data_IF_670762916830
#
_entry.id   IF_670762916830
#
_cell.length_a   1.000
_cell.length_b   1.000
_cell.length_c   1.000
_cell.angle_alpha   90.00
_cell.angle_beta   90.00
_cell.angle_gamma   90.00
#
_symmetry.space_group_name_H-M   'P 1'
#
loop_
_entity.id
_entity.type
_entity.pdbx_description
1 polymer ?
#
# COMPACT_ATOMS: atom_id res chain seq x y z
N UNK A 1 -39.67 22.62 -42.99
CA UNK A 1 -38.95 21.25 -42.95
C UNK A 1 -37.64 21.65 -43.21
N UNK A 2 -36.61 21.88 -41.97
CA UNK A 2 -34.98 22.19 -41.88
C UNK A 2 -34.69 20.70 -41.88
N UNK A 3 -34.04 20.01 -42.50
CA UNK A 3 -33.22 18.68 -42.62
C UNK A 3 -32.23 19.12 -42.45
N UNK A 4 -31.55 19.69 -41.14
CA UNK A 4 -29.97 19.79 -40.68
C UNK A 4 -29.46 18.49 -40.91
N UNK A 5 -28.88 18.23 -42.00
CA UNK A 5 -27.51 17.46 -42.41
C UNK A 5 -26.72 17.02 -41.08
N UNK A 6 -26.76 16.57 -40.37
CA UNK A 6 -25.83 15.91 -39.21
C UNK A 6 -24.89 15.56 -39.57
N UNK A 7 -23.66 16.06 -40.23
CA UNK A 7 -22.53 15.69 -39.92
C UNK A 7 -22.02 14.41 -39.45
N UNK A 8 -21.62 13.92 -39.54
CA UNK A 8 -21.03 12.57 -38.75
C UNK A 8 -19.81 13.00 -38.73
N UNK A 9 -20.14 13.31 -37.08
CA UNK A 9 -18.55 13.78 -36.53
C UNK A 9 -18.17 12.41 -36.11
N UNK A 10 -16.66 11.92 -36.43
CA UNK A 10 -16.27 10.71 -36.13
C UNK A 10 -16.72 10.58 -34.95
N UNK A 11 -16.83 9.86 -34.21
CA UNK A 11 -16.97 8.98 -32.96
C UNK A 11 -15.94 8.56 -32.75
N UNK A 12 -15.18 9.84 -31.49
CA UNK A 12 -14.12 9.74 -30.94
C UNK A 12 -14.54 8.41 -29.83
N UNK A 13 -13.56 8.44 -29.40
CA UNK A 13 -13.69 7.22 -28.33
C UNK A 13 -13.57 7.82 -27.16
N UNK A 14 -13.27 9.08 -26.42
CA UNK A 14 -13.31 9.75 -25.62
C UNK A 14 -14.16 10.90 -25.50
N UNK A 15 -14.23 10.85 -23.93
CA UNK A 15 -15.18 11.81 -23.29
C UNK A 15 -14.72 12.67 -22.04
N UNK A 16 -15.07 13.64 -21.56
CA UNK A 16 -14.59 14.71 -20.13
C UNK A 16 -14.51 13.97 -19.21
N UNK A 17 -15.61 12.88 -19.00
CA UNK A 17 -16.00 12.01 -17.90
C UNK A 17 -15.19 10.71 -17.76
N UNK A 18 -15.11 10.27 -18.64
CA UNK A 18 -13.90 9.25 -18.34
C UNK A 18 -12.46 9.79 -18.14
N UNK A 19 -12.25 10.58 -19.02
CA UNK A 19 -10.81 11.98 -18.41
C UNK A 19 -11.03 11.90 -16.72
N UNK A 20 -12.13 12.18 -16.29
CA UNK A 20 -12.31 12.96 -15.12
C UNK A 20 -11.73 11.69 -14.04
N UNK A 21 -12.69 10.51 -14.21
CA UNK A 21 -12.46 9.18 -13.52
C UNK A 21 -11.25 8.55 -13.83
N UNK A 22 -10.63 8.60 -14.65
CA UNK A 22 -9.45 8.58 -14.96
C UNK A 22 -8.56 8.89 -14.37
N UNK A 23 -8.54 10.29 -14.26
CA UNK A 23 -7.57 11.60 -13.68
C UNK A 23 -7.43 10.95 -11.71
N UNK A 24 -8.98 10.79 -11.85
CA UNK A 24 -8.68 9.96 -10.19
C UNK A 24 -8.42 9.25 -9.63
N UNK A 25 -8.23 8.54 -10.69
CA UNK A 25 -7.90 6.79 -10.41
C UNK A 25 -6.13 6.80 -10.49
N UNK A 26 -5.38 7.66 -11.37
CA UNK A 26 -4.11 8.04 -11.30
C UNK A 26 -3.88 9.20 -10.09
N UNK A 27 -4.87 9.76 -9.47
CA UNK A 27 -4.88 10.93 -7.92
C UNK A 27 -4.78 9.48 -7.22
N UNK A 28 -5.93 8.95 -7.06
CA UNK A 28 -5.61 7.85 -5.70
C UNK A 28 -4.75 6.53 -5.89
N UNK A 29 -4.29 6.20 -6.55
CA UNK A 29 -3.16 5.71 -7.14
C UNK A 29 -2.21 6.23 -6.40
N UNK A 30 -1.74 6.96 -6.69
CA UNK A 30 -0.47 7.94 -6.41
C UNK A 30 -0.55 8.74 -5.14
N UNK A 31 -1.74 8.86 -4.59
CA UNK A 31 -2.21 9.81 -3.07
C UNK A 31 -2.02 8.19 -1.87
N UNK A 32 -1.78 6.42 -2.98
CA UNK A 32 -1.83 5.62 -1.52
C UNK A 32 -0.49 5.71 -1.51
N UNK A 33 -0.02 5.67 -2.66
CA UNK A 33 2.21 6.11 -2.40
C UNK A 33 2.49 7.47 -1.55
N UNK A 34 1.89 8.22 -1.42
CA UNK A 34 2.34 9.57 -0.38
C UNK A 34 1.80 9.41 1.02
N UNK A 35 1.04 8.36 1.60
CA UNK A 35 0.53 8.27 2.38
C UNK A 35 1.03 7.33 3.12
N UNK A 36 1.85 6.72 2.63
CA UNK A 36 3.23 5.38 3.38
C UNK A 36 4.21 6.38 4.05
N UNK A 37 4.39 7.76 3.72
CA UNK A 37 5.51 8.47 3.97
C UNK A 37 6.80 7.22 4.10
N UNK A 38 6.80 6.56 2.88
CA UNK A 38 8.25 5.82 3.10
C UNK A 38 9.24 6.83 2.81
N UNK A 39 9.23 7.40 1.66
CA UNK A 39 10.35 8.74 2.05
C UNK A 39 9.92 9.85 1.92
N UNK A 40 10.92 10.75 2.44
CA UNK A 40 10.38 12.67 2.08
C UNK A 40 10.15 12.79 1.39
N UNK A 41 9.40 13.75 1.19
CA UNK A 41 9.00 14.30 -0.20
C UNK A 41 8.40 13.47 -1.12
N UNK A 42 7.55 12.14 -0.65
CA UNK A 42 6.80 11.49 -2.30
C UNK A 42 6.03 12.21 -2.67
N UNK A 43 5.75 13.40 -2.61
CA UNK A 43 4.71 14.39 -3.05
C UNK A 43 4.84 14.90 -4.19
N UNK A 44 6.32 14.62 -5.06
CA UNK A 44 7.04 14.88 -6.25
C UNK A 44 6.59 13.82 -7.09
N UNK A 45 6.04 12.93 -6.51
CA UNK A 45 5.73 11.57 -7.78
C UNK A 45 3.92 11.89 -8.12
N UNK A 46 2.95 13.17 -7.05
CA UNK A 46 2.32 13.38 -8.04
C UNK A 46 1.96 14.20 -9.10
N UNK A 47 2.99 14.92 -9.26
CA UNK A 47 3.65 16.00 -9.97
C UNK A 47 3.51 15.47 -11.65
N UNK A 48 4.46 14.12 -11.67
CA UNK A 48 5.14 13.16 -12.47
C UNK A 48 3.75 12.82 -13.30
N UNK A 49 3.03 11.99 -12.41
CA UNK A 49 1.73 11.21 -12.72
C UNK A 49 0.72 11.91 -13.02
N UNK A 50 0.13 13.32 -12.62
CA UNK A 50 -0.62 13.95 -13.15
C UNK A 50 0.02 14.56 -14.60
N UNK A 51 0.91 15.24 -14.59
CA UNK A 51 1.15 15.48 -15.85
C UNK A 51 1.34 14.17 -16.93
N UNK A 52 2.07 13.33 -16.65
CA UNK A 52 2.01 12.10 -17.48
C UNK A 52 0.35 11.54 -17.67
N UNK A 53 -0.48 11.48 -16.88
CA UNK A 53 -2.20 11.49 -17.35
C UNK A 53 -2.85 12.01 -18.06
N UNK A 54 -2.31 13.34 -18.27
CA UNK A 54 -2.77 14.78 -19.13
C UNK A 54 -2.10 14.35 -20.10
N UNK A 55 -0.80 13.72 -20.52
CA UNK A 55 -0.40 13.87 -21.90
C UNK A 55 -0.26 12.14 -22.14
N UNK A 56 -0.76 11.31 -21.66
CA UNK A 56 -0.96 9.98 -22.06
C UNK A 56 -2.78 10.07 -23.08
N UNK A 57 -3.68 11.37 -21.88
CA UNK A 57 -4.94 11.23 -22.54
C UNK A 57 -4.61 12.47 -24.34
N UNK A 58 -3.70 13.05 -23.97
CA UNK A 58 -3.98 13.87 -25.26
C UNK A 58 -2.76 13.37 -26.47
N UNK A 59 -1.98 12.85 -26.20
CA UNK A 59 -1.60 11.48 -27.19
C UNK A 59 -2.30 10.27 -27.71
N UNK A 60 -2.97 9.88 -26.68
CA UNK A 60 -4.48 8.90 -27.22
C UNK A 60 -5.14 9.86 -27.88
N UNK A 61 -5.85 11.00 -27.70
CA UNK A 61 -6.70 11.60 -28.19
C UNK A 61 -5.75 12.40 -29.82
N UNK A 62 -4.71 12.51 -30.02
CA UNK A 62 -4.24 12.66 -30.81
C UNK A 62 -4.04 12.32 -32.23
N UNK A 63 -3.97 12.68 -33.62
CA UNK A 63 -4.20 12.17 -35.02
C UNK A 63 -2.96 11.35 -35.04
N UNK A 64 -1.82 11.47 -34.49
CA UNK A 64 -0.11 11.11 -34.41
C UNK A 64 -0.06 9.72 -35.14
N UNK A 65 0.39 8.96 -35.71
CA UNK A 65 1.33 7.01 -35.97
C UNK A 65 1.44 6.96 -34.92
N UNK A 66 1.27 5.65 -34.39
CA UNK A 66 2.18 5.16 -33.53
C UNK A 66 3.74 5.10 -33.54
N UNK A 67 4.25 5.47 -34.35
CA UNK A 67 5.64 6.45 -34.47
C UNK A 67 6.58 7.26 -33.90
N UNK A 68 5.29 8.27 -34.50
CA UNK A 68 5.20 9.87 -33.81
C UNK A 68 4.91 9.87 -32.28
N UNK A 69 4.06 9.23 -31.65
CA UNK A 69 3.62 8.91 -30.29
C UNK A 69 4.94 8.71 -30.03
N UNK A 70 5.32 6.99 -30.39
CA UNK A 70 7.12 6.65 -29.44
C UNK A 70 7.52 7.96 -29.28
N UNK A 71 7.96 9.04 -30.47
CA UNK A 71 8.47 9.82 -29.96
C UNK A 71 8.84 10.71 -29.50
N UNK A 72 6.96 11.46 -29.36
CA UNK A 72 6.71 12.19 -28.49
C UNK A 72 7.16 11.97 -26.77
N UNK A 73 6.81 10.29 -26.73
CA UNK A 73 6.57 9.88 -25.59
C UNK A 73 8.31 10.19 -24.97
N UNK A 74 9.19 9.46 -25.85
CA UNK A 74 10.85 9.66 -25.58
C UNK A 74 11.10 10.99 -25.13
N UNK A 75 10.53 12.02 -26.12
CA UNK A 75 10.96 13.52 -26.07
C UNK A 75 10.42 14.11 -24.56
N UNK A 76 9.22 13.76 -24.05
CA UNK A 76 8.34 13.98 -23.00
C UNK A 76 9.15 13.62 -21.85
N UNK A 77 9.49 12.47 -22.04
CA UNK A 77 10.14 11.52 -20.29
C UNK A 77 11.50 12.12 -20.71
N UNK A 78 12.07 12.35 -21.69
CA UNK A 78 13.20 13.10 -21.02
C UNK A 78 13.56 14.59 -20.96
N UNK A 79 12.44 15.36 -20.69
CA UNK A 79 12.13 17.10 -20.38
C UNK A 79 11.52 16.49 -18.85
N UNK A 80 10.57 15.75 -18.55
CA UNK A 80 9.85 15.90 -17.70
C UNK A 80 10.58 15.23 -16.60
N UNK A 81 11.76 13.76 -16.33
CA UNK A 81 11.61 13.37 -15.44
C UNK A 81 12.60 14.23 -15.10
N UNK A 82 13.84 14.62 -15.85
CA UNK A 82 15.23 15.02 -15.48
C UNK A 82 14.73 16.90 -14.66
N UNK A 83 13.81 17.56 -15.21
CA UNK A 83 12.89 18.39 -14.79
C UNK A 83 13.02 18.23 -12.88
N UNK A 84 11.55 17.22 -13.56
CA UNK A 84 11.60 16.27 -11.59
C UNK A 84 12.46 16.68 -10.46
N UNK A 85 13.50 15.84 -11.40
CA UNK A 85 14.93 15.62 -10.20
C UNK A 85 15.68 16.94 -9.62
N UNK A 86 15.37 17.50 -11.22
CA UNK A 86 16.42 18.89 -10.68
C UNK A 86 15.40 20.01 -9.70
N UNK A 87 13.84 19.78 -9.56
CA UNK A 87 13.45 20.67 -8.63
C UNK A 87 13.44 20.18 -6.79
N UNK A 88 14.47 19.14 -6.87
CA UNK A 88 15.05 19.14 -5.55
C UNK A 88 15.79 19.45 -4.98
N UNK A 89 16.45 20.39 -5.71
CA UNK A 89 17.37 21.51 -5.01
C UNK A 89 17.14 22.42 -5.62
N UNK A 90 18.04 23.48 -4.71
CA UNK A 90 17.85 24.96 -4.49
C UNK A 90 18.24 25.39 -6.19
N UNK A 91 17.38 26.66 -6.71
CA UNK A 91 17.44 27.18 -7.70
C UNK A 91 18.80 28.24 -7.98
N UNK A 92 19.45 28.21 -7.21
CA UNK A 92 20.79 28.84 -7.08
C UNK A 92 22.16 28.31 -7.71
N UNK A 93 21.83 26.96 -7.94
CA UNK A 93 23.22 26.29 -8.65
C UNK A 93 22.68 26.19 -10.11
N UNK A 94 23.68 26.27 -10.80
CA UNK A 94 23.96 26.04 -12.29
C UNK A 94 23.27 24.69 -12.19
N UNK A 95 22.50 24.30 -14.03
CA UNK A 95 21.65 23.08 -13.85
C UNK A 95 22.51 22.28 -14.18
N UNK A 96 23.90 22.71 -14.81
CA UNK A 96 24.68 21.54 -15.38
C UNK A 96 25.38 21.13 -14.22
N UNK A 97 25.56 21.85 -13.11
CA UNK A 97 25.66 21.12 -11.91
C UNK A 97 25.10 19.99 -11.18
N UNK A 98 23.66 20.71 -11.09
CA UNK A 98 22.79 19.83 -10.11
C UNK A 98 22.27 18.48 -11.14
N UNK A 99 22.63 18.32 -12.50
CA UNK A 99 22.22 17.69 -12.97
C UNK A 99 24.05 16.42 -12.65
N UNK A 100 24.44 16.80 -12.64
CA UNK A 100 26.19 16.03 -12.31
C UNK A 100 25.74 15.39 -11.44
N UNK A 101 25.10 16.13 -10.26
CA UNK A 101 24.94 16.11 -8.90
C UNK A 101 24.15 14.86 -8.73
N UNK A 102 22.33 15.15 -9.01
CA UNK A 102 21.80 14.38 -9.66
C UNK A 102 22.44 12.67 -10.35
N UNK A 103 23.26 12.83 -10.98
CA UNK A 103 23.48 11.56 -12.03
C UNK A 103 24.61 10.76 -11.03
N UNK A 104 25.17 11.48 -10.24
CA UNK A 104 26.75 10.77 -9.31
C UNK A 104 25.50 10.37 -8.37
N UNK A 105 24.44 10.64 -7.30
CA UNK A 105 23.97 10.09 -6.68
C UNK A 105 22.90 9.15 -6.95
N UNK A 106 22.36 9.07 -7.92
CA UNK A 106 22.21 8.00 -8.61
C UNK A 106 22.79 6.80 -9.01
N UNK A 107 23.49 7.35 -9.09
CA UNK A 107 24.78 6.29 -9.88
C UNK A 107 25.22 5.84 -8.36
N UNK A 108 25.38 6.09 -7.58
CA UNK A 108 25.89 5.67 -6.43
C UNK A 108 24.92 4.49 -5.29
N UNK A 109 23.68 5.26 -5.58
CA UNK A 109 22.64 4.36 -4.89
C UNK A 109 21.92 2.96 -5.98
N UNK A 110 22.11 3.44 -7.30
CA UNK A 110 22.22 2.10 -8.09
C UNK A 110 23.00 1.08 -7.76
N UNK A 111 24.32 1.62 -7.36
CA UNK A 111 25.53 0.58 -6.93
C UNK A 111 25.31 -0.02 -5.28
N UNK A 112 24.67 0.68 -4.57
CA UNK A 112 23.97 -0.10 -3.44
C UNK A 112 22.81 -0.64 -3.67
N UNK A 113 22.18 -0.27 -4.25
CA UNK A 113 20.93 -1.12 -4.69
C UNK A 113 21.32 -2.38 -5.23
N UNK A 114 21.99 -2.51 -6.20
CA UNK A 114 22.86 -3.51 -7.06
C UNK A 114 23.85 -4.66 -5.92
N UNK A 115 24.28 -3.94 -4.88
CA UNK A 115 25.25 -4.81 -3.90
C UNK A 115 24.16 -5.15 -2.44
N UNK A 116 22.98 -5.58 -2.81
CA UNK A 116 22.20 -6.04 -1.94
C UNK A 116 22.40 -4.84 -0.58
N UNK A 117 22.86 -3.18 -0.75
CA UNK A 117 22.95 -2.51 0.47
C UNK A 117 21.24 -2.08 0.50
N UNK A 118 21.11 -1.47 2.05
CA UNK A 118 20.32 -0.31 1.94
C UNK A 118 20.30 0.68 0.94
N UNK A 119 19.28 1.19 0.97
CA UNK A 119 19.59 2.81 0.05
C UNK A 119 19.44 3.53 0.91
N UNK A 120 20.29 4.63 1.61
CA UNK A 120 19.75 5.73 2.28
C UNK A 120 19.38 6.97 1.64
N UNK A 121 20.09 7.40 0.18
CA UNK A 121 19.39 8.20 -0.46
C UNK A 121 17.87 8.31 -0.46
N UNK A 122 16.75 8.71 -0.46
CA UNK A 122 15.57 9.10 -0.80
C UNK A 122 15.30 9.00 -2.58
N UNK A 123 16.37 9.86 -3.01
CA UNK A 123 16.25 10.52 -4.58
C UNK A 123 16.05 9.22 -5.54
N UNK A 124 17.04 8.09 -4.89
CA UNK A 124 16.65 7.35 -5.92
C UNK A 124 14.91 6.34 -5.73
N UNK A 125 14.85 6.08 -4.33
CA UNK A 125 13.04 5.95 -4.43
C UNK A 125 12.33 6.40 -4.75
N UNK A 126 12.04 8.01 -4.97
CA UNK A 126 11.60 8.95 -5.76
C UNK A 126 11.64 8.55 -7.24
N UNK A 127 13.01 8.32 -7.41
CA UNK A 127 12.96 8.62 -9.07
C UNK A 127 12.44 6.94 -9.86
N UNK A 128 12.71 6.17 -9.09
CA UNK A 128 12.14 4.84 -9.10
C UNK A 128 10.51 4.80 -9.53
N UNK A 129 10.05 5.35 -8.19
CA UNK A 129 8.21 5.50 -8.34
C UNK A 129 8.12 6.42 -9.28
N UNK A 130 8.50 7.54 -9.30
CA UNK A 130 8.15 8.95 -10.50
C UNK A 130 8.15 7.92 -12.10
N UNK A 131 9.18 7.15 -12.31
CA UNK A 131 9.44 6.93 -13.21
C UNK A 131 8.42 5.64 -13.42
N UNK A 132 7.95 5.13 -12.41
CA UNK A 132 7.10 3.93 -12.35
C UNK A 132 5.42 4.59 -12.82
N UNK A 133 5.36 5.54 -12.09
CA UNK A 133 3.86 5.99 -12.63
C UNK A 133 4.20 7.28 -13.59
N UNK A 134 5.01 7.62 -13.66
CA UNK A 134 4.75 8.27 -15.21
C UNK A 134 4.58 7.57 -16.31
N UNK A 135 4.81 5.71 -16.17
CA UNK A 135 5.32 5.19 -17.61
C UNK A 135 3.25 4.18 -17.41
N UNK A 136 3.20 4.01 -15.98
CA UNK A 136 1.30 3.51 -15.98
C UNK A 136 0.62 4.38 -16.35
N UNK A 137 0.63 5.64 -15.96
CA UNK A 137 -0.25 6.88 -16.11
C UNK A 137 0.04 7.14 -18.15
N UNK A 138 0.88 7.11 -18.20
CA UNK A 138 1.21 7.43 -19.54
C UNK A 138 0.29 6.38 -20.76
N UNK A 139 0.80 5.29 -19.85
CA UNK A 139 -0.06 4.07 -20.55
C UNK A 139 -1.47 3.90 -20.41
N UNK A 140 -1.88 3.92 -19.28
CA UNK A 140 -3.46 3.88 -19.18
C UNK A 140 -3.83 5.07 -20.03
N UNK A 141 -3.42 6.36 -19.92
CA UNK A 141 -4.52 7.38 -20.71
C UNK A 141 -4.51 7.27 -21.86
N UNK A 142 -3.38 6.51 -22.67
CA UNK A 142 -3.11 6.57 -24.02
C UNK A 142 -4.24 5.22 -24.45
N UNK A 143 -4.19 3.83 -23.57
CA UNK A 143 -5.27 2.90 -23.79
C UNK A 143 -6.66 3.66 -23.85
N UNK A 144 -7.02 4.85 -22.66
CA UNK A 144 -8.26 4.37 -22.46
C UNK A 144 -8.63 5.54 -23.58
N UNK A 145 -7.75 6.54 -24.42
CA UNK A 145 -8.25 8.08 -25.40
C UNK A 145 -8.26 7.28 -26.48
N UNK A 146 -7.65 6.40 -26.73
CA UNK A 146 -7.05 6.15 -28.43
C UNK A 146 -8.20 4.69 -28.68
N UNK A 147 -7.81 3.44 -27.60
CA UNK A 147 -8.72 2.45 -28.12
C UNK A 147 -9.90 2.04 -26.93
N UNK A 148 -10.56 2.87 -25.95
CA UNK A 148 -11.41 2.81 -24.40
C UNK A 148 -11.38 1.48 -24.18
N UNK A 149 -10.00 1.03 -23.99
CA UNK A 149 -9.71 -0.18 -23.42
C UNK A 149 -9.82 0.11 -21.60
N UNK A 150 -10.99 0.38 -20.94
CA UNK A 150 -11.04 0.91 -19.47
C UNK A 150 -10.49 -0.38 -18.68
N UNK A 151 -9.94 -1.48 -18.71
CA UNK A 151 -9.62 -2.77 -18.23
C UNK A 151 -7.51 -2.31 -18.23
N UNK A 152 -7.42 -1.88 -19.63
CA UNK A 152 -5.77 -1.75 -19.77
C UNK A 152 -5.44 -0.34 -18.89
N UNK A 153 -6.65 0.57 -18.80
CA UNK A 153 -6.26 1.80 -18.17
C UNK A 153 -6.50 1.52 -16.52
N UNK A 154 -6.91 0.48 -16.54
CA UNK A 154 -7.54 0.70 -14.57
C UNK A 154 -6.26 -0.01 -13.77
N UNK A 155 -5.90 -1.19 -14.68
CA UNK A 155 -5.27 -2.31 -14.21
C UNK A 155 -3.61 -1.93 -13.88
N UNK A 156 -3.26 -1.53 -14.78
CA UNK A 156 -1.43 -1.18 -14.07
C UNK A 156 -1.81 -0.07 -12.99
N UNK A 157 -2.44 1.06 -13.18
CA UNK A 157 -2.49 1.70 -12.06
C UNK A 157 -2.91 0.95 -10.44
N UNK A 158 -4.24 0.22 -10.90
CA UNK A 158 -4.68 -0.82 -9.64
C UNK A 158 -3.69 -1.46 -8.66
N UNK A 159 -2.89 -2.32 -9.87
CA UNK A 159 -1.87 -3.08 -9.53
C UNK A 159 -0.41 -2.64 -8.37
N UNK A 160 -0.02 -1.49 -9.55
CA UNK A 160 0.76 -0.71 -8.56
C UNK A 160 0.29 -0.10 -7.00
N UNK A 161 -1.22 0.02 -7.01
CA UNK A 161 -1.64 0.39 -5.73
C UNK A 161 -2.18 -0.72 -4.95
N UNK A 162 -2.37 -2.30 -5.38
CA UNK A 162 -2.18 -2.96 -4.51
C UNK A 162 -0.78 -4.09 -4.19
N UNK A 163 0.28 -3.82 -5.21
CA UNK A 163 1.38 -3.64 -4.43
C UNK A 163 1.81 -2.78 -3.56
N UNK A 164 1.88 -1.38 -3.30
CA UNK A 164 1.84 -0.45 -2.47
C UNK A 164 1.45 -0.76 -1.26
N UNK A 165 0.11 -1.35 -1.14
CA UNK A 165 -1.01 -1.73 -0.04
C UNK A 165 -0.60 -2.92 0.56
N UNK A 166 0.34 -4.03 -0.22
CA UNK A 166 0.64 -5.47 0.67
C UNK A 166 1.98 -5.45 0.72
N UNK A 167 2.97 -4.31 0.65
CA UNK A 167 4.18 -3.52 1.41
C UNK A 167 4.00 -2.63 2.36
N UNK A 168 2.99 -1.92 2.46
CA UNK A 168 2.64 -0.62 3.53
C UNK A 168 2.38 -1.51 5.07
N UNK A 169 2.84 -1.23 5.77
CA UNK A 169 2.93 -1.96 6.85
C UNK A 169 1.74 -1.06 8.23
N UNK A 170 1.59 -0.03 7.52
CA UNK A 170 0.48 1.21 8.16
C UNK A 170 -0.87 0.92 8.48
N UNK A 171 -1.80 1.57 9.78
CA UNK A 171 -3.01 1.46 9.73
C UNK A 171 -4.18 0.96 9.04
N UNK A 172 -4.42 -0.40 9.35
CA UNK A 172 -5.58 -1.34 8.39
C UNK A 172 -6.84 0.27 8.08
N UNK A 173 -7.33 1.20 8.93
CA UNK A 173 -7.94 2.06 8.74
C UNK A 173 -7.59 3.01 6.85
N UNK A 174 -6.58 2.65 6.23
CA UNK A 174 -6.47 3.37 4.92
C UNK A 174 -7.42 2.24 4.23
N UNK A 175 -7.95 0.78 3.92
CA UNK A 175 -8.54 0.61 3.46
C UNK A 175 -9.77 0.62 2.80
N UNK A 176 -10.11 2.02 3.03
CA UNK A 176 -11.32 2.91 2.01
C UNK A 176 -10.13 3.78 1.16
N UNK A 177 -9.02 3.53 1.08
CA UNK A 177 -8.34 3.69 0.04
C UNK A 177 -8.75 3.12 -1.50
N UNK A 178 -8.52 2.04 -1.50
CA UNK A 178 -9.11 0.66 -2.13
C UNK A 178 -10.53 0.83 -2.34
N UNK A 179 -11.52 1.13 -1.64
CA UNK A 179 -12.44 1.16 -1.77
C UNK A 179 -12.98 2.42 -2.89
N UNK A 180 -12.38 3.29 -2.38
CA UNK A 180 -12.62 4.60 -3.42
C UNK A 180 -11.82 4.85 -4.79
N UNK A 181 -10.78 4.06 -5.01
CA UNK A 181 -10.40 3.33 -6.33
C UNK A 181 -11.36 2.76 -7.40
N UNK A 182 -11.84 1.60 -6.19
CA UNK A 182 -12.95 0.46 -6.69
C UNK A 182 -14.32 1.16 -7.83
N UNK A 183 -14.39 2.13 -6.86
CA UNK A 183 -15.34 3.11 -6.98
C UNK A 183 -15.45 3.92 -8.08
N UNK A 184 -14.16 4.19 -8.27
CA UNK A 184 -14.06 5.13 -10.22
C UNK A 184 -13.69 3.96 -10.90
N UNK A 185 -13.22 3.23 -10.91
CA UNK A 185 -12.57 2.27 -11.63
C UNK A 185 -13.66 1.50 -12.39
N UNK A 186 -14.92 0.72 -11.28
CA UNK A 186 -16.23 -0.07 -11.66
C UNK A 186 -17.02 1.07 -12.37
N UNK A 187 -16.95 2.43 -12.01
CA UNK A 187 -17.82 3.58 -12.73
C UNK A 187 -16.91 3.75 -14.28
N UNK A 188 -15.89 3.91 -14.38
CA UNK A 188 -14.96 3.84 -15.84
C UNK A 188 -15.22 2.91 -16.45
N UNK A 189 -15.49 1.80 -15.69
CA UNK A 189 -15.37 0.23 -16.71
C UNK A 189 -17.48 0.33 -17.43
N UNK A 190 -18.04 0.92 -16.66
CA UNK A 190 -19.40 1.28 -17.10
C UNK A 190 -19.59 2.62 -18.55
N UNK A 191 -18.85 3.51 -17.86
CA UNK A 191 -18.60 4.58 -18.67
C UNK A 191 -18.36 4.11 -20.25
N UNK A 192 -16.95 3.19 -19.62
CA UNK A 192 -16.29 2.74 -21.21
C UNK A 192 -17.87 1.96 -21.83
N UNK A 193 -18.45 0.93 -21.30
CA UNK A 193 -19.24 0.06 -21.71
C UNK A 193 -20.68 0.94 -22.46
N UNK A 194 -20.52 1.97 -22.25
CA UNK A 194 -22.04 3.23 -22.44
C UNK A 194 -21.14 3.58 -23.91
N UNK A 195 -19.78 4.50 -23.78
CA UNK A 195 -19.49 4.88 -25.14
C UNK A 195 -19.44 3.90 -26.14
N UNK A 196 -19.16 2.55 -25.86
CA UNK A 196 -18.78 1.43 -27.11
C UNK A 196 -20.68 1.22 -27.60
N UNK A 197 -21.54 0.81 -26.78
CA UNK A 197 -22.85 1.02 -27.08
C UNK A 197 -23.20 2.04 -27.77
N UNK A 198 -23.51 3.00 -27.57
CA UNK A 198 -23.42 4.64 -28.07
C UNK A 198 -23.15 4.50 -29.46
N UNK A 199 -22.01 4.08 -29.64
CA UNK A 199 -21.63 4.01 -31.49
C UNK A 199 -22.22 3.02 -31.85
N UNK A 200 -22.53 2.11 -31.26
CA UNK A 200 -23.52 0.82 -31.69
C UNK A 200 -24.78 1.29 -32.18
N UNK A 201 -25.40 2.35 -31.52
CA UNK A 201 -26.77 2.77 -31.38
C UNK A 201 -27.16 3.91 -32.03
N UNK A 202 -25.46 4.84 -32.43
CA UNK A 202 -25.94 5.68 -33.44
C UNK A 202 -25.91 4.92 -34.96
N UNK A 203 -24.82 3.87 -35.23
CA UNK A 203 -24.75 3.53 -36.05
C UNK A 203 -26.36 2.51 -36.73
N UNK A 204 -27.14 2.11 -35.59
CA UNK A 204 -28.23 1.34 -35.70
C UNK A 204 -29.22 2.73 -36.31
N UNK A 205 -29.10 4.36 -36.07
CA UNK A 205 -30.07 5.06 -35.78
C UNK A 205 -31.30 5.06 -34.96
N UNK A 206 -30.37 4.35 -33.94
CA UNK A 206 -31.88 4.37 -32.21
C UNK A 206 -31.08 6.03 -31.58
N UNK A 207 -32.68 6.69 -31.54
CA UNK A 207 -32.55 7.90 -30.85
C UNK A 207 -32.65 7.57 -29.54
N UNK A 208 -31.79 8.16 -29.02
CA UNK A 208 -31.59 8.19 -27.29
C UNK A 208 -32.07 9.67 -27.18
N UNK A 209 -33.36 9.77 -25.73
CA UNK A 209 -33.20 10.71 -24.77
C UNK A 209 -31.66 11.21 -24.42
N UNK A 210 -31.65 12.86 -24.42
CA UNK A 210 -30.56 13.33 -23.99
C UNK A 210 -30.01 12.97 -22.62
N UNK A 211 -30.88 12.99 -21.51
CA UNK A 211 -31.06 12.25 -20.44
C UNK A 211 -30.65 11.08 -20.46
N UNK A 212 -30.51 10.02 -21.35
CA UNK A 212 -29.93 8.98 -21.01
C UNK A 212 -28.54 8.62 -20.35
N UNK A 213 -28.01 9.58 -21.16
CA UNK A 213 -26.22 9.45 -20.93
C UNK A 213 -25.90 9.90 -19.47
N UNK A 214 -26.35 11.18 -18.93
CA UNK A 214 -26.05 11.42 -17.75
C UNK A 214 -26.79 10.15 -16.44
N UNK A 215 -27.79 10.08 -16.50
CA UNK A 215 -28.90 8.90 -16.02
C UNK A 215 -27.86 7.30 -15.85
N UNK A 216 -27.57 6.99 -17.41
CA UNK A 216 -26.68 5.51 -16.62
C UNK A 216 -25.73 5.96 -16.44
N UNK A 217 -24.78 6.94 -16.37
CA UNK A 217 -23.12 7.09 -15.56
C UNK A 217 -23.80 7.19 -14.07
N UNK A 218 -25.31 7.14 -13.85
CA UNK A 218 -25.55 7.88 -12.26
C UNK A 218 -25.41 6.30 -11.61
N UNK A 219 -26.66 5.88 -12.52
CA UNK A 219 -26.91 4.19 -12.52
C UNK A 219 -25.39 3.37 -11.90
N UNK A 220 -24.71 3.57 -13.24
CA UNK A 220 -23.52 2.92 -12.59
C UNK A 220 -22.57 3.06 -11.20
N UNK A 221 -22.80 4.48 -11.27
CA UNK A 221 -22.01 4.61 -10.10
C UNK A 221 -22.62 4.74 -8.67
N UNK A 222 -24.39 4.30 -8.62
CA UNK A 222 -24.72 4.36 -7.81
C UNK A 222 -24.57 2.38 -7.48
N UNK A 223 -24.70 1.74 -8.28
CA UNK A 223 -24.35 0.34 -8.49
C UNK A 223 -23.31 0.27 -8.31
N UNK A 224 -22.08 0.66 -8.18
CA UNK A 224 -20.52 0.27 -8.17
C UNK A 224 -20.50 0.47 -6.58
N UNK A 225 -21.20 1.71 -5.49
CA UNK A 225 -21.12 2.03 -4.50
C UNK A 225 -21.95 0.97 -3.47
N UNK A 226 -22.96 0.95 -3.90
CA UNK A 226 -24.20 -0.84 -3.23
C UNK A 226 -23.36 -1.65 -3.55
N UNK A 227 -22.27 -2.23 -4.40
CA UNK A 227 -21.50 -3.80 -4.65
C UNK A 227 -20.14 -3.53 -3.57
N UNK A 228 -20.07 -2.03 -3.62
CA UNK A 228 -18.73 -1.82 -2.71
C UNK A 228 -19.00 -2.00 -1.15
N UNK A 229 -20.26 -1.05 -1.14
CA UNK A 229 -20.99 -1.24 0.43
C UNK A 229 -21.25 -2.59 0.98
N UNK A 230 -21.54 -3.40 -0.01
CA UNK A 230 -22.43 -4.82 0.35
C UNK A 230 -20.97 -5.99 0.25
N UNK A 231 -20.05 -5.92 -0.23
CA UNK A 231 -18.92 -6.37 -0.31
C UNK A 231 -18.11 -6.16 1.34
N UNK A 232 -18.24 -4.99 1.79
CA UNK A 232 -17.58 -4.29 3.08
C UNK A 232 -18.22 -4.92 4.33
N UNK A 233 -19.66 -4.87 3.56
CA UNK A 233 -20.69 -5.30 5.26
C UNK A 233 -20.95 -7.21 4.97
N UNK A 234 -20.25 -7.77 3.90
CA UNK A 234 -20.12 -9.13 3.98
C UNK A 234 -19.76 -9.77 4.90
N UNK A 235 -20.02 -10.92 6.12
CA UNK A 235 -19.35 -11.46 6.80
C UNK A 235 -18.51 -12.38 6.08
N UNK A 236 -17.19 -12.40 5.63
CA UNK A 236 -16.64 -13.68 4.71
C UNK A 236 -15.95 -14.00 5.82
N UNK A 237 -16.90 -15.35 6.17
CA UNK A 237 -16.02 -16.41 7.08
C UNK A 237 -15.83 -17.64 6.36
N UNK A 238 -14.45 -17.57 6.03
CA UNK A 238 -13.67 -18.65 5.28
C UNK A 238 -13.48 -19.62 6.30
N UNK A 239 -13.69 -19.71 7.31
CA UNK A 239 -13.10 -20.82 8.16
C UNK A 239 -14.35 -21.82 8.28
N UNK A 240 -15.16 -21.84 7.03
CA UNK A 240 -16.05 -23.00 6.86
C UNK A 240 -15.70 -23.73 5.86
N UNK A 241 -14.66 -23.19 5.13
CA UNK A 241 -14.32 -23.94 3.67
C UNK A 241 -12.98 -24.85 3.66
N UNK A 242 -12.44 -25.62 4.26
CA UNK A 242 -10.73 -26.00 4.36
C UNK A 242 -10.36 -26.45 3.22
N UNK A 243 -11.48 -26.93 2.13
CA UNK A 243 -10.99 -27.01 0.41
C UNK A 243 -10.95 -25.73 -0.13
N UNK A 244 -11.29 -24.60 0.36
CA UNK A 244 -10.97 -23.30 -0.64
C UNK A 244 -9.20 -22.99 0.21
N UNK A 245 -9.45 -22.84 1.58
CA UNK A 245 -8.03 -22.38 1.89
C UNK A 245 -7.15 -22.95 1.40
N UNK A 246 -7.26 -24.59 1.45
CA UNK A 246 -6.11 -25.57 0.35
C UNK A 246 -5.91 -24.82 -0.73
N UNK A 247 -6.80 -24.75 -1.54
CA UNK A 247 -6.72 -24.54 -3.06
C UNK A 247 -6.25 -22.86 -3.01
N UNK A 248 -6.44 -22.30 -1.74
CA UNK A 248 -5.81 -20.78 -2.00
C UNK A 248 -4.62 -20.70 -1.80
N UNK A 249 -3.76 -21.54 -1.04
CA UNK A 249 -3.05 -21.72 -0.35
C UNK A 249 -1.87 -22.31 -1.61
N UNK A 250 -2.21 -23.26 -2.69
CA UNK A 250 -1.53 -23.89 -3.43
C UNK A 250 -1.19 -22.91 -4.41
N UNK A 251 -2.21 -22.16 -4.68
CA UNK A 251 -2.54 -20.85 -6.22
C UNK A 251 -1.64 -19.67 -5.26
N UNK A 252 -1.47 -19.01 -4.06
CA UNK A 252 -0.21 -18.43 -3.37
C UNK A 252 0.45 -19.01 -3.12
N UNK A 253 0.87 -20.00 -2.96
CA UNK A 253 2.25 -20.16 -2.78
C UNK A 253 3.47 -19.64 -3.62
N UNK A 254 3.26 -20.27 -4.93
CA UNK A 254 4.62 -19.29 -5.92
C UNK A 254 4.78 -17.83 -5.85
N UNK A 255 3.78 -17.19 -5.66
CA UNK A 255 3.41 -15.99 -5.01
C UNK A 255 4.45 -14.62 -3.48
N UNK A 256 3.92 -16.54 -3.05
CA UNK A 256 4.68 -15.45 -1.54
C UNK A 256 6.65 -15.74 -1.79
N UNK A 257 7.06 -17.12 -2.62
CA UNK A 257 8.40 -16.92 -2.48
C UNK A 257 8.75 -15.68 -3.55
N UNK A 258 8.06 -15.24 -4.25
CA UNK A 258 8.51 -13.68 -5.21
C UNK A 258 7.87 -12.98 -4.09
N UNK A 259 7.05 -12.69 -3.51
CA UNK A 259 6.61 -11.28 -2.57
C UNK A 259 7.78 -11.05 -1.41
N UNK A 260 8.62 -12.43 -0.79
CA UNK A 260 9.43 -11.84 -0.21
C UNK A 260 11.17 -11.51 -0.90
N UNK A 261 10.89 -11.97 -2.10
CA UNK A 261 12.25 -11.52 -2.81
C UNK A 261 12.29 -10.18 -3.22
N UNK A 262 10.82 -9.76 -3.52
CA UNK A 262 10.32 -8.17 -3.41
C UNK A 262 10.23 -7.51 -2.68
N UNK A 263 10.53 -7.87 -1.58
CA UNK A 263 10.21 -7.59 -0.16
C UNK A 263 11.42 -6.90 0.54
N UNK A 264 12.44 -7.95 0.40
CA UNK A 264 13.79 -7.49 0.38
C UNK A 264 14.44 -6.66 -0.55
N UNK A 265 14.38 -6.58 -2.00
CA UNK A 265 14.42 -5.15 -2.47
C UNK A 265 14.10 -4.36 -2.25
N UNK A 266 12.56 -4.33 -1.95
CA UNK A 266 11.40 -3.11 -1.38
C UNK A 266 12.23 -2.42 0.09
N UNK A 267 12.71 -3.20 1.16
CA UNK A 267 13.16 -2.84 1.86
C UNK A 267 14.68 -2.07 2.06
N UNK A 268 15.59 -2.61 1.56
CA UNK A 268 16.47 -1.68 0.36
C UNK A 268 16.46 -0.69 0.01
N UNK A 269 15.32 -0.37 -0.68
CA UNK A 269 14.79 0.91 -1.14
C UNK A 269 14.23 1.99 -0.42
N UNK A 270 13.05 1.55 0.57
CA UNK A 270 12.82 2.51 1.57
C UNK A 270 13.76 3.20 2.42
N UNK A 271 14.94 2.76 2.97
CA UNK A 271 15.93 3.72 3.54
C UNK A 271 15.38 3.29 4.89
N UNK A 272 16.37 3.41 5.93
CA UNK A 272 16.72 3.36 6.99
C UNK A 272 15.14 4.19 8.14
N UNK A 273 15.14 5.09 7.46
CA UNK A 273 14.25 6.25 7.77
C UNK A 273 12.39 5.69 7.46
N UNK A 274 12.28 5.16 6.61
CA UNK A 274 10.93 4.15 6.55
C UNK A 274 10.54 3.21 7.95
N UNK A 275 11.35 2.23 8.59
CA UNK A 275 11.09 1.48 9.52
C UNK A 275 11.02 2.53 10.84
N UNK A 276 11.85 3.22 10.90
CA UNK A 276 12.13 4.68 12.29
C UNK A 276 10.02 5.17 12.08
N UNK A 277 9.85 5.52 11.69
CA UNK A 277 9.23 6.05 11.59
C UNK A 277 7.63 6.14 12.07
N UNK A 278 7.48 4.82 11.58
CA UNK A 278 5.59 3.94 12.06
C UNK A 278 5.82 3.88 13.38
N UNK A 279 5.06 4.04 13.98
CA UNK A 279 4.36 3.91 15.19
C UNK A 279 4.97 3.85 16.52
N UNK A 280 5.57 5.01 16.98
CA UNK A 280 5.70 5.11 18.77
C UNK A 280 5.11 5.46 19.51
N UNK A 281 3.52 6.05 18.80
CA UNK A 281 2.46 7.03 19.46
C UNK A 281 1.07 6.91 18.82
N UNK A 282 0.13 6.00 19.37
CA UNK A 282 -0.38 6.05 19.17
C UNK A 282 -1.42 5.58 20.77
N UNK A 283 -2.17 6.41 21.43
CA UNK A 283 -2.80 5.99 22.60
C UNK A 283 -3.68 5.28 22.93
N UNK A 284 -4.09 4.49 21.85
CA UNK A 284 -5.63 3.40 21.91
C UNK A 284 -4.56 2.64 20.43
N UNK A 285 -4.65 0.89 21.08
CA UNK A 285 -4.26 -0.14 20.22
C UNK A 285 -5.60 -0.65 19.03
N UNK A 286 -6.36 -0.62 18.56
CA UNK A 286 -7.13 -1.06 17.64
C UNK A 286 -6.47 -2.47 17.84
N UNK A 287 -7.61 -2.91 19.23
CA UNK A 287 -7.58 -4.11 19.08
C UNK A 287 -8.26 -5.06 17.98
N UNK A 288 -7.89 -5.51 16.95
CA UNK A 288 -8.33 -6.49 16.08
C UNK A 288 -9.58 -7.10 16.67
N UNK A 289 -10.68 -6.69 15.88
CA UNK A 289 -11.76 -7.24 16.24
C UNK A 289 -12.33 -8.50 15.91
N UNK A 290 -11.20 -9.80 15.77
CA UNK A 290 -11.26 -11.09 15.60
C UNK A 290 -10.30 -11.88 16.42
N UNK A 291 -9.97 -11.27 18.02
CA UNK A 291 -9.74 -12.30 18.74
C UNK A 291 -10.57 -13.43 18.71
N UNK A 292 -10.46 -14.33 18.47
CA UNK A 292 -11.32 -15.93 18.55
C UNK A 292 -12.16 -16.05 19.50
N UNK A 293 -13.43 -15.51 19.51
CA UNK A 293 -14.35 -15.76 21.08
C UNK A 293 -14.60 -17.19 21.29
N UNK A 294 -13.14 -17.97 21.67
CA UNK A 294 -13.29 -19.12 22.37
C UNK A 294 -13.02 -18.38 23.59
N UNK A 295 -13.31 -18.88 24.74
CA UNK A 295 -13.23 -18.58 25.85
C UNK A 295 -11.59 -18.49 26.58
N UNK A 296 -10.96 -17.79 25.85
CA UNK A 296 -9.55 -17.88 26.43
C UNK A 296 -9.43 -17.05 27.42
N UNK A 297 -9.02 -17.39 29.09
CA UNK A 297 -8.63 -17.06 29.94
C UNK A 297 -7.44 -16.13 30.16
N UNK A 298 -7.34 -15.07 30.16
CA UNK A 298 -6.09 -14.00 30.13
C UNK A 298 -5.90 -13.45 31.51
N UNK A 299 -4.35 -13.66 31.88
CA UNK A 299 -3.49 -13.35 33.11
C UNK A 299 -2.78 -11.84 32.70
N UNK A 300 -2.92 -10.88 33.63
CA UNK A 300 -3.01 -9.61 33.09
C UNK A 300 -1.73 -9.41 34.09
N UNK A 301 -0.59 -8.80 33.90
CA UNK A 301 0.53 -9.11 34.68
C UNK A 301 0.88 -7.34 34.83
N UNK A 302 1.05 -6.94 35.59
CA UNK A 302 1.52 -5.15 35.73
C UNK A 302 2.86 -4.82 34.56
N UNK A 303 2.84 -3.71 34.68
CA UNK A 303 3.65 -2.95 33.69
C UNK A 303 4.94 -3.35 34.18
N UNK A 304 6.15 -3.48 33.38
CA UNK A 304 7.44 -3.90 33.40
C UNK A 304 8.15 -2.88 33.07
N UNK A 305 9.47 -2.01 33.83
CA UNK A 305 10.57 -1.24 33.93
C UNK A 305 11.46 -1.57 34.41
N UNK A 306 12.78 -1.82 33.31
CA UNK A 306 14.04 -2.40 33.11
C UNK A 306 14.94 -2.01 32.35
N UNK A 307 16.47 -1.92 32.70
CA UNK A 307 17.38 -1.66 32.36
C UNK A 307 17.66 -2.51 31.03
N UNK A 308 17.83 -2.18 29.57
CA UNK A 308 18.86 -2.71 28.93
C UNK A 308 20.10 -3.25 29.42
N UNK A 309 20.86 -4.30 28.90
CA UNK A 309 22.54 -4.57 28.50
C UNK A 309 22.91 -4.43 27.41
N UNK A 310 22.58 -2.65 27.32
CA UNK A 310 24.00 -1.95 26.11
C UNK A 310 24.77 -1.23 26.28
N UNK A 311 25.55 -1.68 25.26
CA UNK A 311 27.23 -1.15 25.31
C UNK A 311 27.02 0.55 25.17
N UNK A 312 26.72 1.04 24.41
CA UNK A 312 26.67 2.53 24.06
C UNK A 312 25.22 3.30 24.91
N UNK A 313 24.98 3.12 25.80
CA UNK A 313 24.30 3.89 26.68
C UNK A 313 23.09 3.39 27.53
N UNK A 314 22.45 4.15 28.39
CA UNK A 314 21.15 3.87 29.76
C UNK A 314 20.24 3.30 28.23
N UNK A 315 19.59 2.54 27.94
CA UNK A 315 18.74 1.94 27.30
C UNK A 315 17.37 1.69 28.69
N UNK A 316 16.13 1.82 28.65
CA UNK A 316 14.79 1.37 29.13
C UNK A 316 13.82 1.06 28.61
N UNK A 317 13.49 -0.41 28.78
CA UNK A 317 12.59 -0.97 28.84
C UNK A 317 11.09 -1.23 29.38
N UNK A 318 10.01 -0.03 28.82
CA UNK A 318 8.73 -0.61 29.39
C UNK A 318 7.96 -1.32 28.98
N UNK A 319 7.30 -2.28 29.34
CA UNK A 319 6.89 -3.70 28.25
C UNK A 319 5.55 -4.42 29.88
N UNK A 320 4.38 -4.20 29.00
CA UNK A 320 3.13 -4.86 29.47
C UNK A 320 2.77 -5.72 29.02
N UNK A 321 2.60 -7.24 29.96
CA UNK A 321 2.09 -8.59 29.33
C UNK A 321 1.01 -9.13 29.68
N UNK A 322 0.66 -9.42 28.89
CA UNK A 322 -0.86 -10.69 28.81
C UNK A 322 -0.38 -11.75 28.95
N UNK A 323 -0.76 -12.71 29.49
CA UNK A 323 -0.84 -14.20 29.19
C UNK A 323 -2.25 -15.27 29.06
N UNK A 324 -1.85 -15.83 28.08
CA UNK A 324 -3.22 -16.96 27.68
C UNK A 324 -3.00 -18.32 28.38
N UNK A 325 -4.31 -18.27 28.93
CA UNK A 325 -3.65 -19.78 29.76
C UNK A 325 -4.67 -20.76 29.11
N UNK A 326 -4.14 -22.42 29.13
CA UNK A 326 -4.53 -22.42 28.32
C UNK A 326 -5.94 -23.68 29.37
N UNK A 327 -6.25 -23.25 30.64
CA UNK A 327 -7.20 -23.54 31.36
C UNK A 327 -7.10 -22.66 32.57
N UNK A 328 -8.70 -22.27 32.86
CA UNK A 328 -8.90 -21.56 34.50
C UNK A 328 -7.94 -22.23 35.28
N UNK A 329 -7.71 -23.24 35.72
CA UNK A 329 -7.15 -23.64 36.38
C UNK A 329 -5.50 -22.87 37.02
N UNK A 330 -5.00 -22.56 35.40
CA UNK A 330 -3.40 -22.13 36.09
C UNK A 330 -3.92 -20.88 36.52
N UNK A 331 -4.59 -20.45 36.37
CA UNK A 331 -4.94 -18.73 37.26
C UNK A 331 -4.49 -18.59 38.34
N UNK A 332 -5.21 -19.67 39.27
CA UNK A 332 -4.56 -20.07 40.71
C UNK A 332 -2.89 -19.76 41.40
N UNK A 333 -2.50 -20.60 40.29
CA UNK A 333 -0.98 -20.68 40.26
C UNK A 333 0.05 -19.40 39.70
N UNK A 334 -0.69 -18.92 38.97
CA UNK A 334 -0.10 -17.57 38.35
C UNK A 334 -0.29 -16.73 39.52
N UNK A 335 -1.50 -16.61 40.09
CA UNK A 335 -1.58 -15.37 41.34
C UNK A 335 -0.65 -16.03 42.20
N UNK A 336 -0.78 -17.29 43.11
CA UNK A 336 0.59 -17.70 43.73
C UNK A 336 2.06 -17.34 43.93
N UNK A 337 2.48 -17.27 42.57
CA UNK A 337 3.50 -17.28 42.22
C UNK A 337 3.87 -15.88 41.32
N UNK A 338 3.42 -15.06 41.36
CA UNK A 338 3.55 -14.10 40.58
C UNK A 338 4.52 -13.42 40.72
N UNK A 339 5.16 -13.52 42.09
CA UNK A 339 6.65 -12.62 42.42
C UNK A 339 7.69 -13.08 42.02
N UNK A 340 7.63 -14.15 41.98
CA UNK A 340 8.65 -14.98 41.48
C UNK A 340 8.75 -15.05 39.79
N UNK A 341 7.80 -14.98 39.34
CA UNK A 341 7.72 -15.19 37.97
C UNK A 341 7.89 -13.73 37.56
N UNK A 342 7.50 -12.67 38.05
CA UNK A 342 7.90 -11.27 37.81
C UNK A 342 9.21 -11.12 38.43
N UNK A 343 9.76 -11.56 38.84
CA UNK A 343 11.83 -11.58 39.63
C UNK A 343 12.15 -12.14 38.44
N UNK A 344 11.92 -13.34 38.00
CA UNK A 344 12.44 -14.30 36.43
C UNK A 344 12.29 -13.36 35.20
N UNK A 345 11.39 -12.57 35.29
CA UNK A 345 11.12 -11.63 33.97
C UNK A 345 11.64 -10.90 34.08
N UNK A 346 12.26 -9.86 34.95
CA UNK A 346 12.69 -8.66 35.19
C UNK A 346 14.52 -9.03 34.27
N UNK A 347 14.52 -10.18 35.51
CA UNK A 347 16.30 -10.50 35.44
C UNK A 347 16.54 -11.03 33.66
N UNK A 348 15.63 -11.70 33.44
CA UNK A 348 15.13 -12.33 31.82
C UNK A 348 15.38 -11.00 30.83
N UNK A 349 14.31 -9.63 31.16
CA UNK A 349 14.77 -8.76 29.85
C UNK A 349 15.25 -7.60 30.57
N UNK A 350 16.36 -7.47 31.52
CA UNK A 350 17.66 -7.08 31.71
C UNK A 350 18.73 -7.11 31.00
N UNK A 351 18.45 -8.25 30.85
CA UNK A 351 19.72 -9.44 30.17
C UNK A 351 19.30 -8.99 28.63
N UNK A 352 18.76 -8.54 28.37
CA UNK A 352 18.44 -8.02 26.68
C UNK A 352 19.17 -6.97 25.88
N UNK A 353 19.83 -7.00 25.39
CA UNK A 353 20.09 -5.68 24.40
C UNK A 353 19.25 -5.72 23.41
N UNK A 354 19.10 -3.83 22.59
CA UNK A 354 18.68 -3.40 21.77
C UNK A 354 18.74 -4.14 20.20
N UNK A 355 19.93 -4.49 20.56
CA UNK A 355 19.58 -5.82 18.98
C UNK A 355 19.00 -6.72 19.33
N UNK A 356 18.70 -7.16 20.15
CA UNK A 356 18.17 -8.44 20.72
C UNK A 356 17.01 -8.94 20.42
N UNK A 357 15.99 -7.14 20.55
CA UNK A 357 14.62 -7.07 20.75
C UNK A 357 14.35 -5.83 20.04
N UNK A 358 14.93 -5.22 19.37
CA UNK A 358 14.36 -3.90 18.33
C UNK A 358 13.75 -4.56 17.32
N UNK A 359 14.30 -5.82 17.17
CA UNK A 359 13.76 -6.68 15.43
C UNK A 359 12.40 -7.06 15.94
N UNK A 360 11.36 -8.12 15.17
CA UNK A 360 9.96 -8.66 14.77
C UNK A 360 10.55 -9.46 15.26
N UNK A 361 11.50 -10.52 14.89
CA UNK A 361 12.10 -11.53 15.05
C UNK A 361 12.34 -11.55 16.83
N UNK A 362 13.29 -10.79 17.45
CA UNK A 362 13.71 -10.47 18.35
C UNK A 362 12.46 -10.54 19.26
N UNK A 363 11.34 -9.89 19.03
CA UNK A 363 9.94 -9.52 20.05
C UNK A 363 9.33 -11.30 19.55
N UNK A 364 9.59 -11.87 19.04
CA UNK A 364 8.73 -13.03 18.85
C UNK A 364 9.47 -14.06 19.62
N UNK A 365 11.35 -14.13 19.36
CA UNK A 365 11.95 -14.96 20.48
C UNK A 365 11.67 -14.62 22.23
N UNK A 366 11.70 -12.98 22.31
CA UNK A 366 11.31 -12.75 23.68
C UNK A 366 10.00 -13.66 24.21
N UNK A 367 9.01 -13.26 23.53
CA UNK A 367 7.77 -13.81 23.58
C UNK A 367 7.76 -14.98 24.08
N UNK A 368 8.34 -16.23 23.05
CA UNK A 368 8.88 -17.80 23.71
C UNK A 368 9.33 -18.12 24.68
N UNK A 369 10.40 -17.07 25.12
CA UNK A 369 11.53 -17.03 26.05
C UNK A 369 10.41 -16.73 27.53
N UNK A 370 9.41 -15.91 27.59
CA UNK A 370 8.91 -15.52 28.45
C UNK A 370 8.00 -16.46 29.04
N UNK A 371 7.11 -17.28 27.73
CA UNK A 371 6.28 -18.21 27.57
C UNK A 371 7.25 -19.30 28.34
N UNK A 372 8.42 -19.70 27.93
CA UNK A 372 8.88 -20.76 28.36
C UNK A 372 9.28 -20.58 30.13
N UNK A 373 9.75 -19.85 30.51
CA UNK A 373 9.75 -19.30 32.10
C UNK A 373 8.94 -19.22 32.62
N UNK A 374 7.98 -18.40 32.39
CA UNK A 374 6.43 -19.46 32.95
C UNK A 374 5.99 -20.32 33.28
N UNK A 375 5.97 -20.85 32.25
CA UNK A 375 5.76 -22.33 32.19
C UNK A 375 6.54 -23.27 33.37
N UNK A 376 7.92 -22.93 33.53
CA UNK A 376 8.60 -23.79 34.15
C UNK A 376 8.14 -23.56 36.04
N UNK A 377 7.31 -22.34 36.33
CA UNK A 377 6.47 -22.23 37.45
C UNK A 377 4.90 -22.83 37.57
N UNK A 378 4.84 -23.37 36.20
CA UNK A 378 3.33 -24.05 36.54
C UNK A 378 3.57 -25.44 36.55
N UNK A 379 2.92 -26.21 37.15
CA UNK A 379 3.11 -27.96 37.48
C UNK A 379 1.38 -28.35 37.02
N UNK A 380 0.36 -27.92 37.18
CA UNK A 380 -1.24 -28.37 36.89
C UNK A 380 -1.62 -27.71 35.43
N UNK A 381 -0.67 -26.51 34.61
CA UNK A 381 -1.54 -26.24 33.14
C UNK A 381 -0.03 -25.41 32.57
N UNK A 382 -0.51 -25.19 31.81
CA UNK A 382 0.31 -24.44 30.81
C UNK A 382 -0.22 -22.99 30.45
N UNK A 383 0.68 -22.01 30.03
CA UNK A 383 0.82 -21.00 29.16
C UNK A 383 0.47 -21.11 27.98
N UNK A 384 0.05 -20.95 27.02
CA UNK A 384 -0.62 -20.69 25.70
C UNK A 384 0.74 -20.29 24.88
N UNK A 385 0.23 -18.73 25.36
CA UNK A 385 1.16 -17.73 24.86
C UNK A 385 1.17 -16.86 25.56
N UNK A 386 2.22 -15.30 25.47
CA UNK A 386 2.21 -13.90 25.69
C UNK A 386 1.68 -12.83 24.80
N UNK A 387 0.80 -11.78 25.06
CA UNK A 387 0.88 -10.80 24.58
C UNK A 387 1.49 -9.91 24.94
N UNK A 388 2.07 -8.96 24.11
CA UNK A 388 2.91 -7.47 25.10
C UNK A 388 1.63 -6.45 23.99
N UNK A 389 1.01 -5.79 25.48
CA UNK A 389 -0.06 -4.84 25.22
C UNK A 389 0.74 -3.64 25.00
N UNK A 390 1.75 -3.21 25.81
CA UNK A 390 2.65 -2.15 25.40
C UNK A 390 4.39 -2.47 25.18
N UNK A 391 5.04 -1.86 24.66
CA UNK A 391 6.21 -2.51 24.20
C UNK A 391 7.04 -0.92 23.79
N UNK A 392 8.03 -0.79 25.20
CA UNK A 392 8.93 1.11 24.49
C UNK A 392 9.72 0.90 25.22
N UNK A 393 10.99 1.12 24.14
CA UNK A 393 12.40 1.64 24.07
C UNK A 393 12.58 2.99 24.59
N UNK A 394 13.32 3.19 25.54
CA UNK A 394 13.63 5.03 25.17
C UNK A 394 15.33 4.96 25.86
#
# INVERSE_FOLDING_TARGET
MYTQVMEKSPSRWWDLPSAALFMLLVLVSVWRLTVTDWTDNLGYVINLAVAAAILGLALGASRFEKRGVRWLILGYTLVFIPRQLLAFYDNEIYIGERLASVGGRLLVSIGEFAADKPVEDPLFFITLMGILYWTVALFSGYQLARHNNTLAAILPAGLTMLVIHQFDKGPADRLWIIALFLLAALTLIGRGKYLRDRIDWVERRVQLAPETGPDLSMGALIGAAALILLAWNLPLDLTGAPALEKKWLDVTQPWRGTRDRLGRAFEALEGEGAAERVETFRSSLSLGSRAAQGSATIFNLDPFIVNLQDNSGTRYLKLTVNLELASPSAQAELNAQTTQIRDSLIILLSSKSYTDIGTVEGKYQMRDEIVSRVNQFLTKSKVKTAYFTEFVIQ
#
